data_IF_151318480562
#
_entry.id   IF_151318480562
#
_cell.length_a   1.000
_cell.length_b   1.000
_cell.length_c   1.000
_cell.angle_alpha   90.00
_cell.angle_beta   90.00
_cell.angle_gamma   90.00
#
_symmetry.space_group_name_H-M   'P 1'
#
loop_
_entity.id
_entity.type
_entity.pdbx_description
1 polymer ?
#
# COMPACT_ATOMS: atom_id res chain seq x y z
N UNK A 1 9.57 -3.14 10.86
CA UNK A 1 10.10 -4.08 9.72
C UNK A 1 11.41 -4.85 10.86
N UNK A 2 11.25 -6.32 9.85
CA UNK A 2 11.79 -7.49 11.07
C UNK A 2 13.39 -7.58 10.19
N UNK A 3 14.57 -7.37 11.24
CA UNK A 3 15.24 -7.10 10.62
C UNK A 3 16.10 -8.82 10.80
N UNK A 4 16.19 -9.78 9.68
CA UNK A 4 16.64 -11.19 10.02
C UNK A 4 18.37 -10.82 10.47
N UNK A 5 19.17 -11.57 11.32
CA UNK A 5 20.15 -12.04 11.61
C UNK A 5 20.91 -13.59 10.88
N UNK A 6 19.81 -13.93 10.83
CA UNK A 6 20.17 -15.62 10.33
C UNK A 6 19.13 -15.92 9.49
N UNK A 7 19.35 -16.63 8.59
CA UNK A 7 18.37 -17.20 7.71
C UNK A 7 18.12 -18.60 8.33
N UNK A 8 16.43 -18.47 8.63
CA UNK A 8 15.61 -20.02 9.55
C UNK A 8 15.11 -20.20 8.55
N UNK A 9 14.38 -19.41 7.03
CA UNK A 9 13.86 -20.18 6.24
C UNK A 9 14.03 -21.18 5.74
N UNK A 10 13.04 -22.86 5.60
CA UNK A 10 13.01 -23.63 4.78
C UNK A 10 13.28 -23.53 3.23
N UNK A 11 14.06 -23.95 2.22
CA UNK A 11 13.73 -24.21 0.77
C UNK A 11 12.30 -23.37 0.26
N UNK A 12 11.63 -24.23 0.92
CA UNK A 12 10.41 -23.87 0.40
C UNK A 12 9.36 -22.21 0.94
N UNK A 13 9.78 -22.37 1.93
CA UNK A 13 9.56 -21.12 2.22
C UNK A 13 10.22 -19.92 1.80
N UNK A 14 11.38 -20.40 1.38
CA UNK A 14 12.41 -19.32 0.99
C UNK A 14 11.89 -18.75 -0.72
N UNK A 15 11.64 -20.01 -1.68
CA UNK A 15 10.72 -19.79 -2.76
C UNK A 15 9.45 -19.20 -2.63
N UNK A 16 8.61 -19.53 -1.57
CA UNK A 16 7.08 -18.59 -2.01
C UNK A 16 7.36 -16.84 -1.65
N UNK A 17 8.29 -16.76 -1.21
CA UNK A 17 8.66 -15.43 -0.56
C UNK A 17 9.41 -14.72 -1.55
N UNK A 18 10.32 -15.51 -2.27
CA UNK A 18 10.59 -15.47 -3.72
C UNK A 18 9.75 -14.79 -4.50
N UNK A 19 8.94 -15.72 -5.07
CA UNK A 19 7.50 -15.65 -5.66
C UNK A 19 6.71 -13.88 -5.56
N UNK A 20 6.63 -14.63 -3.81
CA UNK A 20 5.80 -13.06 -3.22
C UNK A 20 6.38 -12.17 -3.72
N UNK A 21 7.59 -11.59 -3.78
CA UNK A 21 8.44 -10.37 -4.07
C UNK A 21 8.82 -10.40 -5.65
N UNK A 22 8.95 -11.22 -6.94
CA UNK A 22 8.81 -11.13 -8.46
C UNK A 22 7.09 -11.03 -8.45
N UNK A 23 6.14 -10.94 -8.08
CA UNK A 23 4.94 -10.78 -8.22
C UNK A 23 4.34 -9.36 -7.14
N UNK A 24 5.27 -8.93 -6.35
CA UNK A 24 4.86 -7.78 -5.42
C UNK A 24 4.10 -6.16 -5.98
N UNK A 25 4.44 -5.80 -7.19
CA UNK A 25 3.97 -4.91 -8.29
C UNK A 25 2.25 -5.12 -8.50
N UNK A 26 1.94 -6.57 -8.87
CA UNK A 26 0.93 -7.04 -9.12
C UNK A 26 0.17 -7.12 -7.80
N UNK A 27 0.54 -8.04 -7.55
CA UNK A 27 -0.34 -8.03 -5.80
C UNK A 27 -0.48 -7.01 -5.07
N UNK A 28 0.29 -5.94 -5.15
CA UNK A 28 -0.11 -4.15 -4.70
C UNK A 28 -1.57 -3.85 -5.29
N UNK A 29 -1.49 -3.98 -6.97
CA UNK A 29 -2.39 -3.13 -7.50
C UNK A 29 -3.31 -3.82 -7.29
N UNK A 30 -3.73 -5.43 -7.07
CA UNK A 30 -4.61 -5.96 -7.30
C UNK A 30 -5.25 -5.58 -5.47
N UNK A 31 -4.48 -5.66 -4.56
CA UNK A 31 -5.17 -5.26 -3.32
C UNK A 31 -5.52 -3.81 -3.14
N UNK A 32 -4.89 -2.72 -4.04
CA UNK A 32 -5.09 -1.35 -3.67
C UNK A 32 -6.54 -1.05 -4.52
N UNK A 33 -6.59 -1.77 -6.20
CA UNK A 33 -8.12 -1.68 -6.68
C UNK A 33 -9.18 -2.30 -6.31
N UNK A 34 -8.97 -3.32 -5.41
CA UNK A 34 -10.38 -4.13 -4.69
C UNK A 34 -10.71 -2.89 -3.67
N UNK A 35 -9.60 -2.36 -2.82
CA UNK A 35 -9.99 -1.22 -1.82
C UNK A 35 -10.33 -0.63 -3.07
N UNK A 36 -10.32 0.40 -3.52
CA UNK A 36 -10.16 1.54 -4.74
C UNK A 36 -12.18 1.59 -4.90
N UNK A 37 -12.35 0.90 -5.84
CA UNK A 37 -13.02 0.00 -6.23
C UNK A 37 -14.21 -0.79 -5.60
N UNK A 38 -14.40 -0.61 -4.32
CA UNK A 38 -15.44 -1.17 -2.98
C UNK A 38 -15.47 -2.31 -3.20
N UNK A 39 -14.83 -3.55 -4.11
CA UNK A 39 -14.89 -4.91 -3.86
C UNK A 39 -14.55 -5.11 -2.53
N UNK A 40 -13.62 -5.13 -1.85
CA UNK A 40 -13.41 -5.93 -0.58
C UNK A 40 -14.44 -5.24 0.94
N UNK A 41 -15.06 -4.02 0.19
CA UNK A 41 -16.33 -3.34 1.53
C UNK A 41 -17.50 -3.99 0.96
N UNK A 42 -17.57 -4.34 -0.44
CA UNK A 42 -19.09 -5.28 -0.49
C UNK A 42 -18.92 -6.62 0.08
N UNK A 43 -17.21 -7.05 -0.02
CA UNK A 43 -17.66 -8.74 0.36
C UNK A 43 -17.94 -8.40 2.19
N UNK A 44 -17.05 -7.60 2.70
CA UNK A 44 -16.89 -7.11 4.15
C UNK A 44 -18.20 -7.64 4.89
N UNK A 45 -19.63 -6.34 3.53
CA UNK A 45 -21.13 -6.06 4.07
C UNK A 45 -21.68 -7.76 4.49
N UNK A 46 -21.28 -8.14 3.15
CA UNK A 46 -21.34 -9.83 3.05
C UNK A 46 -21.60 -10.61 4.65
N UNK A 47 -20.48 -9.83 5.59
CA UNK A 47 -19.98 -10.71 6.76
C UNK A 47 -20.16 -12.14 6.80
N UNK A 48 -20.27 -13.28 7.12
CA UNK A 48 -20.02 -14.64 7.62
C UNK A 48 -21.12 -15.58 6.40
N UNK A 49 -22.36 -14.90 5.79
CA UNK A 49 -23.32 -15.38 4.85
C UNK A 49 -22.47 -15.41 3.47
N UNK A 50 -21.31 -14.80 3.34
CA UNK A 50 -20.63 -14.61 1.66
C UNK A 50 -21.19 -14.00 0.33
N UNK A 51 -20.72 -13.86 -0.45
CA UNK A 51 -21.44 -13.18 -1.74
C UNK A 51 -21.03 -13.43 -2.77
N UNK A 52 -21.93 -14.01 -3.77
CA UNK A 52 -21.34 -14.54 -4.93
C UNK A 52 -20.31 -13.68 -5.94
N UNK A 53 -20.08 -13.90 -6.84
CA UNK A 53 -18.96 -12.75 -7.78
C UNK A 53 -20.28 -12.10 -8.54
N UNK A 54 -21.50 -12.61 -8.71
CA UNK A 54 -22.26 -12.16 -9.67
C UNK A 54 -23.14 -11.04 -8.93
N UNK A 55 -23.09 -11.02 -7.37
CA UNK A 55 -23.58 -10.00 -6.46
C UNK A 55 -23.00 -9.00 -6.16
N UNK A 56 -21.05 -9.65 -6.10
CA UNK A 56 -20.31 -8.30 -6.13
C UNK A 56 -20.50 -7.56 -7.59
N UNK A 57 -20.43 -7.81 -8.89
CA UNK A 57 -20.45 -7.26 -9.67
C UNK A 57 -21.30 -6.21 -9.99
N UNK A 58 -22.58 -6.58 -9.76
CA UNK A 58 -23.87 -5.69 -9.86
C UNK A 58 -23.60 -4.83 -8.83
N UNK A 59 -23.13 -4.71 -7.51
CA UNK A 59 -22.95 -3.96 -6.71
C UNK A 59 -21.77 -2.52 -6.35
N UNK A 60 -20.24 -3.08 -7.54
CA UNK A 60 -19.49 -2.35 -7.72
C UNK A 60 -19.73 -1.88 -9.35
N UNK A 61 -20.47 -2.28 -9.83
CA UNK A 61 -20.97 -1.90 -11.64
C UNK A 61 -20.01 -1.99 -12.51
N UNK A 62 -18.68 -3.12 -12.15
CA UNK A 62 -17.51 -3.44 -12.84
C UNK A 62 -17.87 -4.73 -13.70
N UNK A 63 -16.99 -4.73 -14.88
CA UNK A 63 -17.29 -5.73 -15.77
C UNK A 63 -17.18 -7.67 -15.03
N UNK A 64 -17.71 -8.27 -15.21
CA UNK A 64 -17.86 -9.35 -15.16
C UNK A 64 -16.56 -10.30 -15.20
N UNK A 65 -15.12 -10.30 -16.19
CA UNK A 65 -14.02 -10.25 -16.51
C UNK A 65 -12.78 -9.75 -15.24
N UNK A 66 -13.06 -8.39 -15.15
CA UNK A 66 -12.31 -7.66 -13.85
C UNK A 66 -12.72 -7.85 -12.69
N UNK A 67 -14.21 -8.06 -11.87
CA UNK A 67 -14.04 -8.84 -10.78
C UNK A 67 -13.42 -9.85 -10.93
N UNK A 68 -13.85 -11.01 -11.47
CA UNK A 68 -13.72 -12.82 -11.41
C UNK A 68 -12.01 -12.44 -11.21
N UNK A 69 -11.34 -11.77 -12.38
CA UNK A 69 -9.39 -11.87 -12.15
C UNK A 69 -9.08 -11.03 -10.90
N UNK A 70 -9.82 -10.01 -10.27
CA UNK A 70 -9.17 -9.22 -9.22
C UNK A 70 -9.72 -10.27 -7.97
N UNK A 71 -10.51 -11.25 -7.85
CA UNK A 71 -11.28 -12.56 -6.96
C UNK A 71 -9.90 -13.22 -7.17
N UNK A 72 -10.11 -14.30 -8.23
CA UNK A 72 -8.86 -14.97 -8.28
C UNK A 72 -7.66 -14.47 -7.84
N UNK A 73 -7.08 -13.47 -7.94
CA UNK A 73 -5.59 -13.06 -7.57
C UNK A 73 -5.91 -12.58 -5.80
N UNK A 74 -7.04 -12.15 -5.07
CA UNK A 74 -7.19 -11.73 -4.36
C UNK A 74 -7.20 -13.12 -3.21
N UNK A 75 -7.96 -14.44 -3.97
CA UNK A 75 -7.69 -15.81 -3.28
C UNK A 75 -5.94 -16.19 -2.84
N UNK A 76 -5.18 -16.17 -3.95
CA UNK A 76 -4.12 -16.09 -4.45
C UNK A 76 -3.01 -15.58 -2.74
N UNK A 77 -3.46 -14.25 -2.63
CA UNK A 77 -2.55 -13.54 -1.78
C UNK A 77 -3.38 -13.19 -0.51
N UNK A 78 -4.68 -14.42 -0.65
CA UNK A 78 -4.83 -14.26 0.92
C UNK A 78 -5.80 -13.08 1.29
N UNK A 79 -6.63 -12.26 0.59
CA UNK A 79 -7.78 -11.24 0.44
C UNK A 79 -9.22 -11.64 0.99
N UNK A 80 -9.43 -12.16 0.48
CA UNK A 80 -10.66 -13.50 0.36
C UNK A 80 -10.23 -14.91 0.74
N UNK A 81 -11.27 -15.71 1.15
CA UNK A 81 -11.73 -17.20 0.90
C UNK A 81 -13.13 -16.95 0.23
N UNK A 82 -12.98 -18.61 -0.67
CA UNK A 82 -13.96 -18.42 -1.38
C UNK A 82 -14.84 -20.50 -0.74
N UNK A 83 -15.58 -20.44 -0.14
CA UNK A 83 -16.34 -21.12 -0.23
C UNK A 83 -18.03 -21.94 -0.62
N UNK A 84 -18.29 -22.57 -1.39
CA UNK A 84 -19.17 -23.23 -2.28
C UNK A 84 -20.00 -21.47 -3.19
N UNK A 85 -18.97 -21.20 -3.94
CA UNK A 85 -19.33 -19.80 -4.55
C UNK A 85 -19.37 -18.71 -4.26
N UNK A 86 -19.16 -18.51 -2.86
CA UNK A 86 -19.05 -17.27 -1.79
C UNK A 86 -17.93 -16.94 -1.43
N UNK A 87 -17.91 -15.39 -1.66
CA UNK A 87 -16.24 -15.07 -0.72
C UNK A 87 -16.92 -14.76 0.49
N UNK A 88 -15.71 -14.26 1.37
CA UNK A 88 -15.89 -13.59 2.73
C UNK A 88 -14.50 -13.14 2.89
N UNK A 89 -14.39 -11.98 3.84
CA UNK A 89 -13.23 -10.67 3.94
C UNK A 89 -12.51 -12.11 4.66
N UNK A 90 -10.48 -11.82 4.44
CA UNK A 90 -9.69 -11.96 5.84
C UNK A 90 -9.62 -11.33 6.57
N UNK A 91 -8.67 -11.69 7.74
CA UNK A 91 -8.33 -10.36 8.53
C UNK A 91 -7.18 -9.58 7.95
N UNK A 92 -6.51 -10.19 6.89
CA UNK A 92 -5.90 -9.50 5.70
C UNK A 92 -6.84 -8.60 4.85
N UNK A 93 -7.79 -8.92 3.83
CA UNK A 93 -8.93 -8.34 3.39
C UNK A 93 -9.09 -6.82 4.27
N UNK A 94 -9.16 -7.15 5.88
CA UNK A 94 -9.84 -6.34 6.23
C UNK A 94 -8.94 -5.07 7.04
N UNK A 95 -7.24 -5.42 7.18
CA UNK A 95 -6.28 -4.59 7.55
C UNK A 95 -6.63 -3.85 6.19
N UNK A 96 -6.28 -4.23 5.12
CA UNK A 96 -5.99 -3.16 3.98
C UNK A 96 -6.97 -1.98 4.01
N UNK A 97 -8.94 -2.93 4.67
CA UNK A 97 -9.55 -1.85 4.45
C UNK A 97 -9.68 -0.51 5.61
N UNK A 98 -9.00 -0.98 6.80
CA UNK A 98 -9.18 -0.42 7.70
C UNK A 98 -8.58 -0.33 8.67
N UNK A 99 -7.20 -0.50 8.78
CA UNK A 99 -5.82 0.24 9.24
C UNK A 99 -5.31 1.39 8.54
N UNK A 100 -5.55 2.39 9.29
CA UNK A 100 -5.11 3.45 9.07
C UNK A 100 -3.32 3.74 8.26
N UNK A 101 -2.74 2.77 9.02
CA UNK A 101 -0.73 2.39 8.89
C UNK A 101 -0.89 2.04 7.32
N UNK A 102 -1.79 1.09 7.54
CA UNK A 102 -1.92 0.09 5.77
C UNK A 102 -2.36 1.40 4.53
N UNK A 103 -3.45 1.82 4.84
CA UNK A 103 -3.95 3.20 4.35
C UNK A 103 -3.37 4.14 3.31
N UNK A 104 -2.26 4.64 4.83
CA UNK A 104 -1.52 5.32 4.38
C UNK A 104 -0.20 5.07 3.44
N UNK A 105 0.05 4.08 3.80
CA UNK A 105 1.24 3.12 3.09
C UNK A 105 1.40 3.02 1.69
N UNK A 106 -0.32 2.86 1.73
CA UNK A 106 -0.55 1.88 0.00
C UNK A 106 -0.78 3.35 -0.75
N UNK A 107 -1.40 4.48 0.21
CA UNK A 107 -1.65 5.69 -0.53
C UNK A 107 -0.05 6.20 -1.44
N UNK A 108 0.52 6.24 -0.46
CA UNK A 108 1.76 7.17 -0.88
C UNK A 108 2.80 6.19 -1.46
N UNK A 109 2.57 5.12 -1.84
CA UNK A 109 3.16 3.87 -2.66
C UNK A 109 2.92 3.99 -3.90
N UNK A 110 1.16 4.06 -3.94
CA UNK A 110 0.76 4.27 -5.15
C UNK A 110 0.90 5.67 -5.89
N UNK A 111 0.58 6.90 -4.80
CA UNK A 111 0.79 8.18 -5.68
C UNK A 111 1.79 8.93 -5.82
N UNK A 112 2.87 8.59 -4.72
CA UNK A 112 4.01 9.53 -5.08
C UNK A 112 4.93 8.15 -5.36
N UNK A 113 5.12 6.99 -4.80
CA UNK A 113 6.48 6.08 -5.49
C UNK A 113 6.22 5.82 -6.79
N UNK A 114 5.16 4.64 -7.36
CA UNK A 114 5.19 3.50 -7.71
C UNK A 114 5.72 3.59 -9.53
N UNK A 115 5.47 5.29 -9.79
CA UNK A 115 5.86 5.27 -10.97
C UNK A 115 7.43 5.62 -11.17
N UNK A 116 8.18 6.68 -9.83
CA UNK A 116 9.16 6.46 -9.64
C UNK A 116 9.94 5.14 -9.43
N UNK A 117 9.55 4.48 -9.26
CA UNK A 117 10.15 3.23 -8.71
C UNK A 117 10.56 2.49 -10.32
N UNK A 118 10.06 2.75 -10.74
CA UNK A 118 10.74 2.34 -12.49
C UNK A 118 12.38 2.77 -12.55
N UNK A 119 12.58 3.93 -11.84
CA UNK A 119 14.08 4.72 -12.55
C UNK A 119 14.96 4.58 -11.11
N UNK A 120 14.14 3.09 -10.01
CA UNK A 120 15.45 3.03 -9.12
C UNK A 120 16.93 2.87 -9.14
N UNK A 121 16.61 1.76 -10.47
CA UNK A 121 18.02 1.06 -11.11
C UNK A 121 19.38 2.54 -11.18
N UNK A 122 18.60 3.48 -12.25
CA UNK A 122 19.54 4.67 -12.60
C UNK A 122 19.17 5.67 -11.42
N UNK A 123 18.37 5.48 -10.70
CA UNK A 123 18.85 6.63 -9.02
C UNK A 123 20.08 5.90 -8.20
N UNK A 124 20.07 4.58 -7.84
CA UNK A 124 21.23 3.63 -7.45
C UNK A 124 22.36 4.34 -8.24
N UNK A 125 22.77 4.47 -9.37
CA UNK A 125 23.42 4.00 -10.26
C UNK A 125 24.21 5.55 -10.43
N UNK A 126 23.39 6.45 -10.74
CA UNK A 126 23.45 8.01 -10.53
C UNK A 126 23.71 8.83 -9.31
N UNK A 127 22.88 8.04 -8.22
CA UNK A 127 23.44 9.10 -7.28
C UNK A 127 22.21 9.92 -6.90
N UNK A 128 21.54 10.06 -8.10
CA UNK A 128 20.43 11.04 -8.05
C UNK A 128 18.77 10.75 -7.89
N UNK A 129 17.93 11.23 -7.84
CA UNK A 129 16.24 10.95 -7.76
C UNK A 129 16.27 10.85 -8.93
N UNK A 130 16.20 10.21 -9.71
CA UNK A 130 15.83 9.66 -11.45
C UNK A 130 14.23 9.29 -11.55
N UNK A 131 13.60 9.03 -10.33
CA UNK A 131 12.45 8.46 -10.77
C UNK A 131 11.38 10.10 -10.35
N UNK A 132 12.46 10.78 -9.72
CA UNK A 132 11.43 12.44 -9.46
C UNK A 132 10.92 12.97 -10.68
N UNK A 133 11.92 12.30 -11.53
CA UNK A 133 11.48 13.20 -13.16
C UNK A 133 10.24 13.06 -13.53
N UNK A 134 9.10 11.83 -13.24
CA UNK A 134 7.95 11.68 -13.11
C UNK A 134 6.81 12.97 -13.01
N UNK A 135 7.46 13.55 -11.95
CA UNK A 135 6.76 14.93 -11.64
C UNK A 135 7.65 15.73 -11.97
N UNK A 136 8.80 16.21 -11.99
CA UNK A 136 9.24 17.48 -12.23
C UNK A 136 10.44 16.98 -12.48
N UNK A 137 12.02 18.12 -12.71
CA UNK A 137 13.49 17.78 -12.98
C UNK A 137 13.57 19.23 -11.42
N UNK A 138 13.55 18.44 -10.24
CA UNK A 138 14.38 19.01 -9.00
C UNK A 138 14.99 18.25 -8.66
N UNK A 139 16.37 18.67 -7.76
CA UNK A 139 17.58 18.17 -6.72
C UNK A 139 16.97 17.02 -5.80
N UNK A 140 15.36 17.44 -5.52
CA UNK A 140 14.65 16.66 -4.49
C UNK A 140 13.44 17.23 -4.32
N UNK A 141 12.68 16.26 -3.81
CA UNK A 141 11.09 16.32 -3.88
C UNK A 141 10.81 17.80 -3.10
N UNK A 142 10.94 18.53 -2.28
CA UNK A 142 10.88 19.20 -1.40
C UNK A 142 10.86 20.48 -2.50
N UNK A 143 11.51 21.03 -3.47
CA UNK A 143 11.42 21.83 -4.41
C UNK A 143 10.53 21.87 -5.15
N UNK A 144 9.80 20.61 -5.54
CA UNK A 144 8.90 20.73 -6.09
C UNK A 144 7.44 20.39 -5.45
N UNK A 145 7.18 19.94 -3.82
CA UNK A 145 6.05 19.90 -3.18
C UNK A 145 4.96 20.95 -3.29
N UNK A 146 5.11 21.93 -3.69
CA UNK A 146 3.90 22.78 -3.98
C UNK A 146 3.35 23.06 -5.85
N UNK A 147 3.92 22.10 -6.64
CA UNK A 147 3.48 21.89 -7.84
C UNK A 147 3.25 20.56 -7.89
N UNK A 148 3.29 19.45 -7.24
CA UNK A 148 2.79 17.71 -7.42
C UNK A 148 0.96 18.21 -7.66
N UNK A 149 1.01 17.22 -8.47
CA UNK A 149 -0.31 16.86 -8.66
C UNK A 149 -0.94 17.01 -7.04
N UNK A 150 -2.32 17.95 -6.66
CA UNK A 150 -3.26 17.47 -5.22
C UNK A 150 -3.13 16.20 -5.03
N UNK A 151 -3.55 15.29 -5.39
CA UNK A 151 -3.58 13.82 -4.85
C UNK A 151 -2.45 13.39 -3.88
N UNK A 152 -0.86 13.24 -4.90
CA UNK A 152 0.15 13.47 -4.79
C UNK A 152 0.72 14.02 -3.46
N UNK A 153 0.40 15.38 -3.60
CA UNK A 153 0.57 15.82 -2.40
C UNK A 153 0.03 15.49 -0.71
N UNK A 154 -1.42 15.14 -1.06
CA UNK A 154 -2.32 15.04 -0.18
C UNK A 154 -1.77 13.73 0.14
N UNK A 155 -1.10 12.37 -0.32
CA UNK A 155 -0.62 11.10 0.20
C UNK A 155 0.86 11.40 0.73
N UNK A 156 1.46 12.33 0.11
CA UNK A 156 2.63 12.86 0.57
C UNK A 156 2.74 12.91 1.92
N UNK A 157 2.37 14.28 2.48
CA UNK A 157 1.89 15.08 3.90
C UNK A 157 0.69 13.77 4.64
N UNK A 158 -0.22 12.96 4.58
CA UNK A 158 -0.28 11.79 5.52
C UNK A 158 0.46 10.66 6.03
N UNK A 159 1.44 10.47 5.17
CA UNK A 159 2.46 9.51 5.10
C UNK A 159 3.38 10.22 6.25
N UNK A 160 3.77 11.88 5.60
CA UNK A 160 4.72 12.43 6.85
C UNK A 160 3.97 12.38 7.98
N UNK A 161 2.88 13.47 7.91
CA UNK A 161 2.05 13.47 9.22
C UNK A 161 1.96 12.15 10.39
N UNK A 162 1.63 11.29 9.67
CA UNK A 162 1.63 10.09 10.49
C UNK A 162 2.25 9.01 11.08
N UNK A 163 3.85 9.93 10.84
CA UNK A 163 4.99 9.22 10.79
C UNK A 163 5.81 10.06 12.05
N UNK A 164 5.74 11.37 11.94
CA UNK A 164 5.96 12.51 12.44
C UNK A 164 5.35 12.96 13.61
N UNK A 165 4.23 12.65 13.21
CA UNK A 165 3.09 13.03 14.92
C UNK A 165 3.05 12.11 16.00
N UNK A 166 3.05 10.96 15.51
CA UNK A 166 2.99 9.70 16.79
C UNK A 166 4.68 10.14 17.32
N UNK A 167 5.50 10.14 16.80
CA UNK A 167 6.61 10.71 17.14
C UNK A 167 7.29 11.79 17.72
N UNK A 168 6.73 13.20 17.34
CA UNK A 168 6.59 14.41 18.33
C UNK A 168 6.41 14.44 19.40
N UNK A 169 5.27 13.43 20.31
CA UNK A 169 5.15 13.43 21.95
C UNK A 169 6.06 12.95 22.61
N UNK A 170 6.95 12.04 22.36
CA UNK A 170 8.34 11.72 22.66
C UNK A 170 9.52 12.43 22.35
N UNK A 171 9.62 13.14 21.19
CA UNK A 171 10.94 14.05 21.07
C UNK A 171 10.68 15.34 21.64
N UNK A 172 9.84 15.94 21.40
CA UNK A 172 9.62 17.04 22.07
C UNK A 172 9.97 17.39 23.44
N UNK A 173 10.02 16.25 24.60
CA UNK A 173 10.15 15.76 25.86
C UNK A 173 11.24 15.93 25.80
N UNK A 174 12.65 15.30 24.90
CA UNK A 174 13.98 15.56 24.96
C UNK A 174 14.79 16.38 24.06
N UNK A 175 14.40 17.29 23.42
CA UNK A 175 14.09 18.75 22.89
C UNK A 175 14.13 19.82 23.77
N UNK A 176 12.80 20.10 23.96
CA UNK A 176 12.46 21.13 24.91
C UNK A 176 12.31 21.15 26.49
N UNK A 177 13.99 20.67 26.88
CA UNK A 177 14.55 20.92 28.16
C UNK A 177 14.36 22.22 28.68
N UNK A 178 14.62 22.24 30.10
CA UNK A 178 14.68 23.40 30.67
C UNK A 178 15.95 24.20 29.98
N UNK A 179 15.76 25.30 29.87
CA UNK A 179 17.17 26.41 29.30
C UNK A 179 17.29 26.57 27.99
N UNK A 180 16.43 25.39 27.25
CA UNK A 180 17.00 25.68 25.39
C UNK A 180 15.83 26.53 25.04
N UNK A 181 16.88 27.91 24.68
CA UNK A 181 16.27 28.68 24.18
C UNK A 181 15.81 29.24 22.70
N UNK A 182 16.93 28.40 21.80
CA UNK A 182 16.87 28.43 20.17
C UNK A 182 16.65 27.01 19.76
N UNK A 183 15.81 26.54 18.75
CA UNK A 183 16.04 25.37 18.25
C UNK A 183 16.63 25.47 16.43
#
# INVERSE_FOLDING_TARGET
MKFFKKDKKTALEAKDLAQFIAFGPVLFQVARVMRDKGILSVIEESASAGITLEEIEIRVQLPHYGVRVLLESALGIGLVVENDGKYTLTRTGYFILHDPLTKVNMDFVHDVCYKGLFDLDKSIETGKPEGLKTFGNWPTIYEGLSQLPAHVQKSWFAFDHFFSDNAFPAVIKHVYKDGIKNI
#
